data_IF_051058942139
#
_entry.id   IF_051058942139
#
_cell.length_a   1.000
_cell.length_b   1.000
_cell.length_c   1.000
_cell.angle_alpha   90.00
_cell.angle_beta   90.00
_cell.angle_gamma   90.00
#
_symmetry.space_group_name_H-M   'P 1'
#
loop_
_entity.id
_entity.type
_entity.pdbx_description
1 polymer ?
#
# COMPACT_ATOMS: atom_id res chain seq x y z
N UNK A 1 11.69 -23.17 4.30
CA UNK A 1 11.88 -21.64 4.19
C UNK A 1 10.97 -20.97 5.20
N UNK A 2 11.27 -19.78 5.86
CA UNK A 2 9.67 -18.96 6.28
C UNK A 2 9.40 -18.03 5.04
N UNK A 3 8.42 -17.99 4.05
CA UNK A 3 7.82 -17.11 3.11
C UNK A 3 7.08 -16.23 3.87
N UNK A 4 7.13 -14.78 3.49
CA UNK A 4 6.54 -14.08 4.32
C UNK A 4 4.77 -14.06 3.73
N UNK A 5 3.69 -13.57 4.38
CA UNK A 5 2.44 -13.26 3.64
C UNK A 5 2.87 -11.90 2.62
N UNK A 6 3.28 -10.88 3.49
CA UNK A 6 3.33 -9.51 3.10
C UNK A 6 4.92 -9.33 3.78
N UNK A 7 5.93 -8.65 3.06
CA UNK A 7 6.78 -7.92 3.59
C UNK A 7 7.36 -6.50 4.14
N UNK A 8 6.13 -5.39 3.58
CA UNK A 8 5.81 -3.89 4.34
C UNK A 8 4.46 -4.03 3.72
N UNK A 9 4.10 -3.45 5.45
CA UNK A 9 2.35 -3.32 5.24
C UNK A 9 2.19 -1.80 6.28
N UNK A 10 1.58 -1.04 5.41
CA UNK A 10 1.36 0.15 6.03
C UNK A 10 -0.29 0.32 5.52
N UNK A 11 -0.74 0.63 7.01
CA UNK A 11 -2.48 0.17 6.99
C UNK A 11 -3.18 1.29 7.78
N UNK A 12 -3.90 1.62 7.03
CA UNK A 12 -5.33 2.96 7.82
C UNK A 12 -6.76 1.69 8.43
N UNK A 13 -7.27 2.20 9.65
CA UNK A 13 -8.37 1.49 9.90
C UNK A 13 -9.49 1.92 8.75
N UNK A 14 -10.10 0.81 8.54
CA UNK A 14 -11.36 0.80 7.73
C UNK A 14 -12.22 1.79 7.80
N UNK A 15 -12.70 2.84 9.12
CA UNK A 15 -13.31 3.60 9.93
C UNK A 15 -13.10 4.96 9.95
N UNK A 16 -13.94 6.32 9.24
CA UNK A 16 -13.88 7.41 10.08
C UNK A 16 -15.17 7.59 10.93
N UNK A 17 -15.33 8.59 11.73
CA UNK A 17 -16.73 8.54 12.63
C UNK A 17 -16.46 9.57 13.72
N UNK A 18 -16.87 9.09 14.93
CA UNK A 18 -16.75 10.06 15.99
C UNK A 18 -15.86 9.08 16.81
N UNK A 19 -14.75 9.19 17.26
CA UNK A 19 -14.43 8.56 18.58
C UNK A 19 -15.28 8.72 20.03
N UNK A 20 -16.14 7.92 20.41
CA UNK A 20 -17.32 8.08 21.44
C UNK A 20 -16.68 8.51 22.53
N UNK A 21 -16.00 8.32 23.02
CA UNK A 21 -15.09 8.39 24.26
C UNK A 21 -14.13 9.96 24.51
N UNK A 22 -13.59 10.33 23.19
CA UNK A 22 -12.98 11.46 22.86
C UNK A 22 -14.30 12.66 22.32
N UNK A 23 -15.43 12.49 22.02
CA UNK A 23 -16.28 13.69 21.19
C UNK A 23 -15.64 13.79 19.90
N UNK A 24 -14.93 13.80 19.29
CA UNK A 24 -13.88 14.26 18.17
C UNK A 24 -14.07 13.08 16.97
N UNK A 25 -13.96 13.82 15.74
CA UNK A 25 -13.78 13.01 14.43
C UNK A 25 -12.58 12.25 14.52
N UNK A 26 -12.29 10.51 14.71
CA UNK A 26 -11.76 9.54 14.31
C UNK A 26 -10.93 9.89 13.11
N UNK A 27 -9.45 10.57 13.60
CA UNK A 27 -8.42 10.57 12.64
C UNK A 27 -6.95 9.81 12.75
N UNK A 28 -6.16 9.59 11.94
CA UNK A 28 -5.42 8.97 11.86
C UNK A 28 -4.11 10.07 11.12
N UNK A 29 -2.92 9.77 11.75
CA UNK A 29 -1.43 10.78 10.84
C UNK A 29 -0.42 9.02 10.61
N UNK A 30 -0.31 8.93 9.47
CA UNK A 30 1.18 8.30 9.10
C UNK A 30 2.02 8.67 8.61
N UNK A 31 3.11 9.05 9.45
CA UNK A 31 4.21 10.38 8.59
C UNK A 31 5.35 9.95 9.03
N UNK A 32 6.20 10.28 8.00
CA UNK A 32 8.09 10.39 7.96
C UNK A 32 8.43 9.11 8.56
N UNK A 33 7.78 8.07 7.80
CA UNK A 33 8.39 6.78 7.47
C UNK A 33 9.79 6.75 7.14
N UNK A 34 10.50 5.65 7.32
CA UNK A 34 11.80 5.53 6.62
C UNK A 34 11.33 3.55 6.92
N UNK A 35 11.55 2.71 5.65
CA UNK A 35 12.22 1.32 5.51
C UNK A 35 13.07 1.14 4.50
N UNK A 36 14.40 1.02 5.16
CA UNK A 36 15.83 0.82 4.53
C UNK A 36 16.19 -0.53 4.76
N UNK A 37 16.91 -1.14 3.84
CA UNK A 37 17.58 -1.90 4.07
C UNK A 37 17.33 -3.64 4.02
N UNK A 38 16.11 -3.40 3.12
CA UNK A 38 15.11 -4.67 3.72
C UNK A 38 15.00 -5.55 2.30
N UNK A 39 15.51 -6.96 2.71
CA UNK A 39 14.98 -7.96 1.62
C UNK A 39 14.12 -8.79 1.67
N UNK A 40 12.94 -8.90 0.91
CA UNK A 40 12.05 -9.71 1.04
C UNK A 40 11.75 -10.62 -0.09
N UNK A 41 12.10 -11.71 0.30
CA UNK A 41 12.54 -13.13 -0.15
C UNK A 41 10.97 -14.00 0.20
N UNK A 42 10.49 -14.46 -1.19
CA UNK A 42 9.06 -14.83 -1.83
C UNK A 42 7.93 -14.77 -1.00
N UNK A 43 7.41 -13.77 -0.73
CA UNK A 43 6.23 -12.88 -0.58
C UNK A 43 5.07 -13.40 -1.07
N UNK A 44 3.82 -14.46 -0.41
CA UNK A 44 3.06 -14.96 -1.00
C UNK A 44 1.78 -14.40 -0.78
N UNK A 45 1.81 -13.08 -0.50
CA UNK A 45 0.82 -12.06 -1.10
C UNK A 45 1.38 -10.79 -1.21
N UNK A 46 0.73 -9.26 -1.11
CA UNK A 46 1.64 -8.24 -1.64
C UNK A 46 3.05 -7.85 -1.08
N UNK A 47 4.05 -7.93 -1.49
CA UNK A 47 5.03 -7.83 -0.94
C UNK A 47 5.27 -6.41 -0.41
N UNK A 48 4.63 -5.85 -1.24
CA UNK A 48 4.65 -4.08 -0.52
C UNK A 48 2.75 -3.49 -0.53
N UNK A 49 2.35 -3.24 0.38
CA UNK A 49 1.03 -2.43 0.64
C UNK A 49 1.03 -1.90 1.82
N UNK A 50 0.17 -0.28 0.88
CA UNK A 50 0.23 0.86 1.53
C UNK A 50 -0.96 1.15 1.27
N UNK A 51 -2.47 1.27 2.34
CA UNK A 51 -3.78 1.37 1.75
C UNK A 51 -4.61 1.23 3.15
N UNK A 52 -5.76 1.15 2.73
CA UNK A 52 -6.48 0.42 3.55
C UNK A 52 -6.42 -1.01 4.54
N UNK A 53 -6.73 -1.38 5.39
CA UNK A 53 -6.83 -2.46 6.05
C UNK A 53 -7.40 -3.55 5.74
N UNK A 54 -6.76 -4.31 5.31
CA UNK A 54 -7.04 -5.77 4.75
C UNK A 54 -7.19 -6.92 5.91
N UNK A 55 -8.05 -6.26 6.85
CA UNK A 55 -8.15 -7.04 8.13
C UNK A 55 -9.70 -7.68 8.98
N UNK A 56 -10.01 -8.63 7.77
CA UNK A 56 -11.36 -9.02 8.08
C UNK A 56 -11.16 -10.47 8.80
N UNK A 57 -11.67 -9.72 11.07
CA UNK A 57 -12.14 -10.39 11.76
C UNK A 57 -12.56 -11.78 11.27
N UNK A 58 -12.53 -13.23 12.13
CA UNK A 58 -13.22 -14.44 12.09
C UNK A 58 -14.71 -14.20 12.58
N UNK A 59 -15.70 -14.44 11.91
CA UNK A 59 -17.00 -14.55 12.76
C UNK A 59 -17.61 -13.19 12.28
N UNK A 60 -17.49 -12.08 12.11
CA UNK A 60 -17.79 -10.41 11.90
C UNK A 60 -18.66 -10.72 10.52
N UNK A 61 -19.19 -9.77 9.95
CA UNK A 61 -19.61 -9.24 8.77
C UNK A 61 -18.54 -8.92 8.22
N UNK A 62 -18.16 -8.74 6.97
CA UNK A 62 -17.37 -7.95 6.01
C UNK A 62 -17.73 -6.31 6.53
N UNK A 63 -19.15 -6.08 6.08
CA UNK A 63 -18.83 -4.21 6.62
C UNK A 63 -18.43 -3.32 5.70
N UNK A 64 -17.52 -2.38 6.39
CA UNK A 64 -16.73 -1.71 5.93
C UNK A 64 -15.04 -1.77 5.93
N UNK A 65 -14.76 -3.33 6.41
CA UNK A 65 -13.53 -3.93 6.86
C UNK A 65 -13.11 -4.61 5.36
N UNK A 66 -12.01 -4.45 4.94
CA UNK A 66 -11.70 -5.12 3.42
C UNK A 66 -10.79 -6.31 3.43
N UNK A 67 -11.58 -7.23 2.58
CA UNK A 67 -11.03 -8.43 2.61
C UNK A 67 -9.28 -8.70 2.36
N UNK A 68 -8.99 -10.06 2.72
CA UNK A 68 -7.85 -10.13 2.44
C UNK A 68 -7.45 -9.93 1.03
N UNK A 69 -8.47 -10.37 0.00
CA UNK A 69 -8.32 -10.56 -1.18
C UNK A 69 -7.96 -9.16 -2.10
N UNK A 70 -8.55 -8.12 -1.49
CA UNK A 70 -8.55 -6.64 -1.74
C UNK A 70 -7.51 -6.28 -2.28
N UNK A 71 -7.08 -5.29 -3.72
CA UNK A 71 -7.80 -5.24 -4.57
C UNK A 71 -9.10 -6.18 -5.60
N UNK A 72 -8.10 -7.42 -5.52
CA UNK A 72 -8.89 -8.03 -6.57
C UNK A 72 -10.72 -8.03 -6.02
N UNK A 73 -10.98 -8.29 -4.83
CA UNK A 73 -12.08 -7.96 -4.75
C UNK A 73 -12.45 -6.11 -4.75
N UNK A 74 -13.61 -6.11 -5.49
CA UNK A 74 -13.61 -4.11 -5.30
C UNK A 74 -14.07 -3.62 -4.35
N UNK A 75 -14.52 -4.15 -3.48
CA UNK A 75 -15.10 -3.30 -2.30
C UNK A 75 -14.10 -3.42 -1.09
N UNK A 76 -13.79 -1.86 -0.99
CA UNK A 76 -12.93 -1.60 0.51
C UNK A 76 -13.08 -0.03 0.48
N UNK A 77 -13.32 0.76 1.03
CA UNK A 77 -13.67 1.84 1.12
C UNK A 77 -12.02 2.67 2.01
N UNK A 78 -11.30 3.23 1.23
CA UNK A 78 -10.16 3.83 1.65
C UNK A 78 -10.67 5.03 2.12
N UNK A 79 -10.33 5.24 3.49
CA UNK A 79 -10.29 6.30 3.96
C UNK A 79 -10.30 7.94 4.36
N UNK A 80 -10.75 8.77 3.83
CA UNK A 80 -10.31 10.79 4.04
C UNK A 80 -9.88 10.87 4.90
N UNK A 81 -10.20 10.27 6.14
CA UNK A 81 -9.66 10.90 7.51
C UNK A 81 -8.60 10.55 8.07
N UNK A 82 -7.77 9.93 6.99
CA UNK A 82 -6.36 9.56 7.20
C UNK A 82 -5.21 10.10 6.56
N UNK A 83 -4.30 10.49 6.97
CA UNK A 83 -2.57 10.99 6.31
C UNK A 83 -1.68 10.00 6.02
N UNK A 84 -1.94 9.98 4.99
CA UNK A 84 -0.64 9.24 4.70
C UNK A 84 0.52 9.95 3.65
N UNK A 85 1.78 10.54 4.65
CA UNK A 85 2.78 11.84 4.05
C UNK A 85 3.97 10.90 4.22
N UNK A 86 4.90 11.48 3.69
CA UNK A 86 6.58 11.35 3.48
C UNK A 86 6.92 10.01 4.19
N UNK A 87 6.42 9.31 2.77
CA UNK A 87 7.11 7.49 3.27
C UNK A 87 8.28 7.31 2.68
N UNK A 88 9.26 7.06 2.78
CA UNK A 88 10.33 6.69 2.01
C UNK A 88 10.64 4.75 2.53
N UNK A 89 10.79 4.17 1.22
CA UNK A 89 10.75 2.77 0.86
C UNK A 89 12.51 3.28 0.36
N UNK A 90 13.75 2.96 0.86
CA UNK A 90 15.07 2.78 0.55
C UNK A 90 15.64 1.65 0.38
N UNK A 91 16.38 1.36 -0.91
CA UNK A 91 17.44 -0.18 -0.39
C UNK A 91 16.40 -1.61 -0.39
N UNK A 92 15.60 -1.33 -1.44
CA UNK A 92 14.51 -2.94 -1.20
C UNK A 92 14.24 -3.92 -2.32
N UNK A 93 15.15 -4.27 -1.75
CA UNK A 93 14.43 -6.01 -2.87
C UNK A 93 14.10 -6.86 -2.69
N UNK A 94 12.74 -6.98 -3.45
CA UNK A 94 11.72 -8.00 -3.67
C UNK A 94 12.81 -9.11 -4.85
N UNK A 95 12.39 -10.74 -4.09
CA UNK A 95 13.11 -11.26 -5.04
C UNK A 95 11.67 -12.94 -5.16
N UNK A 96 11.56 -12.96 -6.36
CA UNK A 96 10.44 -14.13 -6.37
C UNK A 96 8.93 -14.02 -5.46
N UNK A 97 8.13 -12.43 -5.95
CA UNK A 97 6.91 -12.07 -5.82
C UNK A 97 6.04 -13.60 -6.37
N UNK A 98 5.13 -13.95 -5.71
CA UNK A 98 4.48 -15.14 -6.16
C UNK A 98 3.17 -14.21 -7.08
N UNK A 99 2.86 -13.04 -6.42
CA UNK A 99 2.14 -12.06 -7.31
C UNK A 99 2.59 -10.69 -7.50
N UNK A 100 1.99 -9.58 -8.20
CA UNK A 100 2.40 -8.41 -8.55
C UNK A 100 3.37 -7.70 -7.43
N UNK A 101 4.11 -6.80 -7.86
CA UNK A 101 4.94 -6.40 -6.46
C UNK A 101 4.35 -6.08 -5.42
N UNK A 102 3.32 -5.11 -5.65
CA UNK A 102 3.10 -4.17 -4.50
C UNK A 102 1.49 -3.48 -4.97
N UNK A 103 0.70 -3.14 -3.92
CA UNK A 103 -0.44 -1.93 -3.98
C UNK A 103 -0.50 -0.61 -3.03
N UNK A 104 -0.46 -0.17 -3.73
CA UNK A 104 -0.71 1.34 -3.14
C UNK A 104 -1.90 2.32 -3.46
N UNK A 105 -2.90 2.16 -2.36
CA UNK A 105 -4.35 2.68 -2.51
C UNK A 105 -4.27 3.70 -1.72
N UNK A 106 -4.41 4.73 -2.19
CA UNK A 106 -5.04 6.48 -1.40
C UNK A 106 -6.40 6.88 -1.18
N UNK A 107 -6.90 7.74 -0.78
CA UNK A 107 -8.15 8.56 -0.88
C UNK A 107 -7.99 9.50 -2.09
N UNK A 108 -9.11 9.75 -2.84
CA UNK A 108 -9.51 10.70 -3.16
C UNK A 108 -8.96 12.24 -2.54
N UNK A 109 -9.71 12.34 -1.79
CA UNK A 109 -10.17 13.62 -0.63
C UNK A 109 -9.07 13.67 -0.08
N UNK A 110 -7.94 12.59 0.27
CA UNK A 110 -6.92 12.46 1.42
C UNK A 110 -5.98 11.65 0.53
N UNK A 111 -5.40 12.16 -0.20
CA UNK A 111 -4.07 11.41 -1.22
C UNK A 111 -2.93 10.93 -0.86
N UNK A 112 -2.17 9.68 -0.44
CA UNK A 112 -0.99 9.15 -0.20
C UNK A 112 0.46 11.15 -0.80
N UNK A 113 0.86 11.23 -0.09
CA UNK A 113 1.84 12.23 -0.44
C UNK A 113 3.32 12.09 0.20
N UNK A 114 3.93 12.54 -1.02
CA UNK A 114 5.77 12.62 -0.35
C UNK A 114 6.15 10.83 -0.29
N UNK A 115 5.28 10.01 -1.11
CA UNK A 115 5.66 8.80 -1.07
C UNK A 115 7.06 8.88 -1.83
N UNK A 116 7.72 7.94 -1.62
CA UNK A 116 9.75 8.26 -1.98
C UNK A 116 10.12 6.52 -2.26
N UNK A 117 9.89 5.92 -3.75
CA UNK A 117 11.11 4.70 -3.67
C UNK A 117 12.12 4.85 -4.40
N UNK A 118 13.12 4.50 -3.42
CA UNK A 118 14.54 4.54 -3.32
C UNK A 118 15.57 3.65 -3.85
N UNK A 119 15.47 3.23 -4.85
CA UNK A 119 16.42 1.98 -5.01
C UNK A 119 15.45 0.87 -4.80
N UNK A 120 14.09 0.72 -5.28
CA UNK A 120 13.46 -0.41 -4.86
C UNK A 120 13.23 -1.37 -5.89
N UNK A 121 13.52 -2.61 -6.11
CA UNK A 121 14.07 -3.26 -6.68
C UNK A 121 13.49 -4.38 -6.86
N UNK A 122 12.70 -5.31 -7.87
CA UNK A 122 12.03 -6.51 -7.79
C UNK A 122 12.74 -7.54 -9.06
N UNK A 123 13.22 -8.32 -8.45
CA UNK A 123 13.67 -9.92 -9.32
C UNK A 123 12.92 -10.44 -9.30
N UNK A 124 12.53 -11.05 -10.71
CA UNK A 124 11.33 -12.18 -10.91
C UNK A 124 10.06 -11.97 -10.62
N UNK A 125 9.98 -10.81 -11.12
CA UNK A 125 8.06 -10.49 -10.71
C UNK A 125 6.91 -11.21 -11.07
N UNK A 126 6.58 -11.93 -9.70
CA UNK A 126 5.00 -11.77 -10.60
C UNK A 126 3.97 -11.04 -11.11
N UNK A 127 3.16 -12.43 -11.84
CA UNK A 127 2.11 -10.84 -13.05
C UNK A 127 0.97 -10.98 -12.83
N UNK A 128 0.51 -11.54 -11.64
CA UNK A 128 -0.92 -11.53 -11.79
C UNK A 128 -1.26 -10.36 -9.84
N UNK A 129 -2.03 -9.38 -10.15
CA UNK A 129 -2.98 -9.57 -11.03
C UNK A 129 -2.87 -8.50 -12.10
N UNK A 130 -1.62 -7.32 -12.22
CA UNK A 130 -1.52 -5.85 -12.47
C UNK A 130 0.08 -5.81 -13.18
N UNK A 131 0.12 -7.32 -13.50
CA UNK A 131 1.35 -7.21 -14.47
C UNK A 131 2.33 -7.12 -13.45
N UNK A 132 3.69 -7.41 -13.97
CA UNK A 132 5.07 -7.36 -13.25
C UNK A 132 5.39 -5.84 -12.65
N UNK A 133 4.40 -5.04 -11.91
CA UNK A 133 4.57 -3.73 -11.69
C UNK A 133 3.05 -3.78 -10.76
N UNK A 134 3.02 -2.28 -9.84
CA UNK A 134 2.55 -2.15 -8.84
C UNK A 134 1.21 -1.49 -9.02
N UNK A 135 -0.06 -1.91 -8.51
CA UNK A 135 -1.35 -1.03 -8.45
C UNK A 135 -0.88 0.36 -7.59
N UNK A 136 -1.61 1.21 -8.13
CA UNK A 136 -1.17 2.76 -7.58
C UNK A 136 -2.23 3.75 -8.34
N UNK A 137 -2.93 4.28 -6.72
CA UNK A 137 -4.15 4.62 -6.81
C UNK A 137 -4.24 5.95 -5.56
N UNK A 138 -4.30 7.26 -6.38
CA UNK A 138 -4.38 8.39 -5.54
C UNK A 138 -3.27 8.75 -4.42
N UNK A 139 -2.07 8.11 -5.50
CA UNK A 139 -0.56 8.71 -4.28
C UNK A 139 -0.02 9.58 -5.33
N UNK A 140 0.81 10.20 -4.80
CA UNK A 140 2.45 10.82 -5.45
C UNK A 140 3.59 10.95 -4.33
N UNK A 141 4.36 11.03 -5.65
CA UNK A 141 5.84 11.16 -5.31
C UNK A 141 6.84 11.20 -6.30
N UNK A 142 7.89 9.98 -5.59
CA UNK A 142 9.14 9.97 -6.83
C UNK A 142 9.13 8.65 -6.89
N UNK A 143 9.87 7.68 -7.97
CA UNK A 143 10.65 6.68 -8.18
C UNK A 143 11.96 6.78 -8.43
N UNK A 144 13.06 6.63 -7.70
CA UNK A 144 14.45 6.79 -8.21
C UNK A 144 15.27 5.73 -8.37
N UNK A 145 15.71 4.94 -9.39
CA UNK A 145 16.80 3.76 -9.22
C UNK A 145 15.76 2.41 -9.02
N UNK A 146 14.64 2.65 -8.60
CA UNK A 146 13.57 1.69 -8.96
C UNK A 146 12.95 1.13 -10.31
N UNK A 147 12.95 -0.38 -9.91
CA UNK A 147 12.30 -1.07 -10.82
C UNK A 147 11.50 -2.78 -10.80
N UNK A 148 10.38 -2.54 -11.28
CA UNK A 148 9.63 -1.15 -12.04
C UNK A 148 9.30 -0.46 -10.59
N UNK A 149 9.29 0.97 -11.21
CA UNK A 149 8.30 1.87 -10.20
C UNK A 149 6.71 1.84 -10.45
N UNK A 150 6.15 2.27 -9.43
CA UNK A 150 5.03 2.44 -9.45
C UNK A 150 4.19 3.56 -10.46
N UNK A 151 3.72 3.19 -11.01
CA UNK A 151 3.25 4.82 -12.26
C UNK A 151 2.70 5.74 -12.09
N UNK A 152 2.02 5.87 -10.47
CA UNK A 152 1.44 6.98 -9.72
C UNK A 152 3.21 7.77 -9.47
N UNK A 153 4.23 7.33 -9.56
CA UNK A 153 5.33 8.05 -8.77
C UNK A 153 6.52 8.47 -10.07
N UNK A 154 5.72 8.21 -11.72
CA UNK A 154 6.57 8.45 -12.54
C UNK A 154 6.09 10.35 -13.19
N UNK A 155 7.23 10.93 -13.32
CA UNK A 155 7.14 12.27 -13.66
C UNK A 155 5.59 11.87 -14.85
N UNK A 156 5.06 13.12 -14.78
CA UNK A 156 3.96 13.40 -16.42
C UNK A 156 3.02 12.16 -16.24
N UNK A 157 2.84 11.54 -15.54
CA UNK A 157 1.61 10.61 -15.66
C UNK A 157 0.67 11.05 -14.50
N UNK A 158 -0.27 12.00 -15.32
CA UNK A 158 -1.83 12.19 -14.70
C UNK A 158 -2.17 11.07 -13.94
N UNK A 159 -2.35 10.34 -12.63
CA UNK A 159 -3.20 9.72 -12.34
C UNK A 159 -4.44 9.63 -12.72
N UNK A 160 -5.26 8.44 -12.90
CA UNK A 160 -6.43 8.13 -13.50
C UNK A 160 -7.30 8.75 -12.43
N UNK A 161 -7.99 10.11 -12.71
CA UNK A 161 -8.89 10.18 -11.45
C UNK A 161 -10.42 9.69 -11.98
#
# INVERSE_FOLDING_TARGET
MIESGKGIYIKSNPECGIDEVAGAPKAAIISNILYEDILIDRPRWWAIWIGPQQQHEPHSSLGLKCALDYPLSRHCPTQGCVTFANITLRNVHIERPLISPGVIKGNATSPITGLAFDNVTVSRPGRFPFGASYECEHASGRAVGSSPPPACLLPGVLSSW
#
